data_IF_188801167128
#
_entry.id   IF_188801167128
#
_cell.length_a   1.000
_cell.length_b   1.000
_cell.length_c   1.000
_cell.angle_alpha   90.00
_cell.angle_beta   90.00
_cell.angle_gamma   90.00
#
_symmetry.space_group_name_H-M   'P 1'
#
loop_
_entity.id
_entity.type
_entity.pdbx_description
1 polymer ?
#
# COMPACT_ATOMS: atom_id res chain seq x y z
N UNK A 1 8.84 6.55 -35.24
CA UNK A 1 8.50 7.68 -34.24
C UNK A 1 8.53 7.24 -32.71
N UNK A 2 9.13 7.61 -32.04
CA UNK A 2 8.88 7.05 -30.58
C UNK A 2 7.30 7.51 -30.33
N UNK A 3 6.46 6.75 -29.73
CA UNK A 3 5.38 6.93 -29.19
C UNK A 3 5.25 7.70 -28.37
N UNK A 4 5.32 9.22 -28.23
CA UNK A 4 4.64 10.10 -27.55
C UNK A 4 3.72 9.70 -26.76
N UNK A 5 3.93 8.95 -25.27
CA UNK A 5 3.18 8.32 -23.90
C UNK A 5 2.06 10.26 -24.08
N UNK A 6 1.10 9.82 -23.61
CA UNK A 6 0.47 11.26 -23.43
C UNK A 6 0.69 11.54 -22.48
N UNK A 7 0.41 12.81 -21.71
CA UNK A 7 -0.02 13.14 -20.30
C UNK A 7 -0.50 13.00 -19.66
N UNK A 8 -2.20 12.71 -19.94
CA UNK A 8 -3.45 13.05 -19.61
C UNK A 8 -3.83 11.72 -20.42
N UNK A 9 -4.91 10.66 -20.18
CA UNK A 9 -5.51 10.01 -20.89
C UNK A 9 -7.08 9.96 -21.66
N UNK A 10 -7.56 10.68 -21.40
CA UNK A 10 -8.77 11.49 -21.35
C UNK A 10 -8.47 12.89 -21.72
N UNK A 11 -9.03 13.28 -22.49
CA UNK A 11 -9.62 14.40 -22.68
C UNK A 11 -10.60 15.32 -21.38
N UNK A 12 -10.80 16.42 -21.15
CA UNK A 12 -11.23 17.26 -19.84
C UNK A 12 -11.24 18.51 -19.93
N UNK A 13 -12.59 19.13 -19.24
CA UNK A 13 -12.31 20.52 -19.27
C UNK A 13 -12.48 20.97 -17.97
N UNK A 14 -12.16 22.19 -17.36
CA UNK A 14 -11.87 22.47 -15.79
C UNK A 14 -13.61 22.70 -15.62
N UNK A 15 -14.18 23.60 -16.19
CA UNK A 15 -15.47 23.89 -16.26
C UNK A 15 -16.54 23.26 -16.68
N UNK A 16 -16.57 21.65 -16.61
CA UNK A 16 -17.40 20.70 -16.87
C UNK A 16 -17.15 19.90 -15.67
N UNK A 17 -16.49 19.37 -15.26
CA UNK A 17 -15.72 18.49 -14.38
C UNK A 17 -16.29 18.88 -12.64
N UNK A 18 -16.88 18.34 -11.94
CA UNK A 18 -16.82 18.42 -10.52
C UNK A 18 -16.01 18.42 -10.11
N UNK A 19 -15.74 19.37 -8.81
CA UNK A 19 -14.23 19.63 -8.17
C UNK A 19 -14.56 19.27 -6.30
N UNK A 20 -13.66 18.37 -6.06
CA UNK A 20 -13.39 18.01 -4.65
C UNK A 20 -12.47 18.35 -4.28
N UNK A 21 -12.35 19.33 -3.05
CA UNK A 21 -11.00 19.25 -2.42
C UNK A 21 -11.13 18.94 -0.67
N UNK A 22 -9.51 18.94 -1.14
CA UNK A 22 -9.16 18.09 0.34
C UNK A 22 -7.38 18.22 1.02
N UNK A 23 -7.03 18.16 1.82
CA UNK A 23 -5.44 18.22 2.02
C UNK A 23 -5.04 17.08 2.04
N UNK A 24 -5.21 15.93 1.98
CA UNK A 24 -4.37 14.72 1.79
C UNK A 24 -5.43 13.91 0.81
N UNK A 25 -4.66 13.36 0.01
CA UNK A 25 -5.52 12.24 -1.30
C UNK A 25 -4.45 11.36 -1.55
N UNK A 26 -5.29 10.58 -0.46
CA UNK A 26 -4.28 8.50 -0.60
C UNK A 26 -5.09 8.05 -1.79
N UNK A 27 -4.51 7.42 -2.75
CA UNK A 27 -4.80 6.62 -3.73
C UNK A 27 -4.59 4.92 -3.57
N UNK A 28 -5.61 4.46 -3.33
CA UNK A 28 -5.18 2.99 -2.88
C UNK A 28 -5.43 2.57 -1.56
N UNK A 29 -6.71 1.40 -1.70
CA UNK A 29 -7.22 1.44 0.05
C UNK A 29 -6.48 0.25 0.78
N UNK A 30 -5.54 -0.36 0.22
CA UNK A 30 -4.61 -1.59 0.95
C UNK A 30 -3.98 -0.97 2.36
N UNK A 31 -2.80 -1.74 2.84
CA UNK A 31 -2.68 -1.59 4.04
C UNK A 31 -1.47 -0.40 4.18
N UNK A 32 -1.01 0.26 3.24
CA UNK A 32 0.09 1.11 3.09
C UNK A 32 -0.95 2.85 3.15
N UNK A 33 -2.07 2.18 1.70
CA UNK A 33 -2.86 3.59 1.89
C UNK A 33 -3.79 4.00 3.09
N UNK A 34 -3.95 2.93 4.05
CA UNK A 34 -4.78 2.71 5.46
C UNK A 34 -3.26 3.71 6.44
N UNK A 35 -2.25 3.02 6.48
CA UNK A 35 -1.51 3.19 7.08
C UNK A 35 -0.99 4.70 7.41
N UNK A 36 -1.03 4.98 5.75
CA UNK A 36 -0.74 6.68 5.28
C UNK A 36 -1.94 7.51 5.95
N UNK A 37 -3.26 7.19 5.77
CA UNK A 37 -4.56 7.82 6.59
C UNK A 37 -4.49 7.70 7.57
N UNK A 38 -4.11 6.73 7.53
CA UNK A 38 -3.90 6.76 9.81
C UNK A 38 -3.05 7.73 10.57
N UNK A 39 -1.88 8.33 9.53
CA UNK A 39 -0.70 8.90 10.18
C UNK A 39 -0.72 10.69 9.88
N UNK A 40 -2.04 11.04 9.14
CA UNK A 40 -2.46 12.60 8.42
C UNK A 40 -3.09 12.73 10.45
N UNK A 41 -2.45 14.07 10.46
CA UNK A 41 -3.57 14.95 12.05
C UNK A 41 -4.85 15.31 11.95
N UNK A 42 -5.33 14.93 13.04
CA UNK A 42 -6.97 14.84 12.77
C UNK A 42 -7.99 16.22 12.39
N UNK A 43 -6.58 17.04 12.13
CA UNK A 43 -7.84 17.72 11.45
C UNK A 43 -7.69 18.67 10.30
N UNK A 44 -7.09 17.29 9.21
CA UNK A 44 -6.89 17.26 8.03
C UNK A 44 -7.89 16.39 7.84
N UNK A 45 -8.51 16.89 6.00
CA UNK A 45 -9.96 16.25 5.47
C UNK A 45 -8.73 15.15 4.84
N UNK A 46 -9.07 14.05 4.93
CA UNK A 46 -8.38 13.19 4.08
C UNK A 46 -9.05 12.56 3.29
N UNK A 47 -8.93 12.27 1.48
CA UNK A 47 -9.70 11.24 0.70
C UNK A 47 -8.88 9.91 0.61
N UNK A 48 -9.40 9.47 0.74
CA UNK A 48 -9.04 7.96 0.39
C UNK A 48 -9.69 7.38 -0.88
N UNK A 49 -9.06 7.12 -1.98
CA UNK A 49 -9.56 6.73 -3.27
C UNK A 49 -9.17 5.49 -3.46
N UNK A 50 -10.17 4.85 -4.19
CA UNK A 50 -9.93 3.22 -4.10
C UNK A 50 -10.82 2.50 -5.40
N UNK A 51 -9.96 1.75 -6.66
CA UNK A 51 -10.66 1.46 -7.75
C UNK A 51 -11.57 0.25 -7.40
N UNK A 52 -11.45 -0.36 -6.65
CA UNK A 52 -12.94 -1.84 -6.61
C UNK A 52 -13.63 -1.25 -4.72
N UNK A 53 -14.07 -2.08 -3.97
CA UNK A 53 -14.39 -2.20 -2.66
C UNK A 53 -13.15 -2.25 -1.83
N UNK A 54 -13.23 -2.09 -0.45
CA UNK A 54 -12.38 -1.91 0.34
C UNK A 54 -11.58 -3.36 0.97
N UNK A 55 -12.73 -4.21 0.20
CA UNK A 55 -12.11 -5.79 0.47
C UNK A 55 -11.03 -6.34 -0.52
N UNK A 56 -11.08 -5.75 -1.70
CA UNK A 56 -10.22 -5.93 -2.68
C UNK A 56 -8.92 -5.67 -2.89
N UNK A 57 -7.95 -6.25 -2.48
CA UNK A 57 -6.95 -5.54 -2.45
C UNK A 57 -5.39 -6.82 -2.17
N UNK A 58 -3.83 -6.65 -2.93
CA UNK A 58 -3.28 -7.71 -2.66
C UNK A 58 -2.91 -7.62 -1.15
N UNK A 59 -2.55 -6.65 -0.17
CA UNK A 59 -3.18 -6.70 0.99
C UNK A 59 -3.67 -7.92 1.80
N UNK A 60 -5.36 -7.81 1.05
CA UNK A 60 -6.27 -8.74 2.14
C UNK A 60 -6.06 -10.39 1.80
N UNK A 61 -5.16 -10.37 0.78
CA UNK A 61 -5.16 -11.74 0.27
C UNK A 61 -3.44 -12.57 0.89
N UNK A 62 -2.53 -11.54 1.49
CA UNK A 62 -1.67 -11.90 2.18
C UNK A 62 -1.78 -13.19 2.95
N UNK A 63 -1.05 -14.10 2.56
CA UNK A 63 -1.07 -15.42 3.41
C UNK A 63 -0.14 -15.87 4.56
N UNK A 64 1.15 -15.40 3.90
CA UNK A 64 2.32 -15.96 5.37
C UNK A 64 2.21 -15.26 6.22
N UNK A 65 2.93 -13.58 6.49
CA UNK A 65 2.96 -13.73 7.52
C UNK A 65 3.56 -11.94 7.34
N UNK A 66 3.80 -11.23 8.73
CA UNK A 66 4.65 -10.46 8.58
C UNK A 66 5.93 -10.60 9.59
N UNK A 67 7.32 -10.54 8.83
CA UNK A 67 8.46 -10.16 9.10
C UNK A 67 8.38 -9.54 10.34
N UNK A 68 9.12 -9.92 11.37
CA UNK A 68 9.38 -8.80 12.35
C UNK A 68 10.31 -9.58 13.94
N UNK A 69 11.48 -9.05 14.48
CA UNK A 69 12.79 -9.50 15.23
C UNK A 69 11.89 -9.53 16.55
N UNK A 70 10.93 -10.69 17.74
CA UNK A 70 10.33 -10.61 18.26
C UNK A 70 10.51 -11.62 19.32
N UNK A 71 11.08 -12.69 18.71
CA UNK A 71 11.95 -13.15 19.97
C UNK A 71 13.28 -13.07 20.51
N UNK A 72 13.66 -13.40 21.74
CA UNK A 72 14.28 -13.09 22.37
C UNK A 72 15.99 -13.81 21.56
N UNK A 73 15.77 -15.13 21.04
CA UNK A 73 16.87 -15.50 20.43
C UNK A 73 17.20 -15.43 19.07
N UNK A 74 16.60 -14.39 18.75
CA UNK A 74 16.42 -13.44 17.38
C UNK A 74 17.28 -11.96 17.14
N UNK A 75 17.63 -11.34 16.47
CA UNK A 75 18.79 -10.09 16.29
C UNK A 75 18.36 -9.50 14.85
N UNK A 76 18.55 -7.96 15.15
CA UNK A 76 18.45 -7.04 13.95
C UNK A 76 18.86 -7.67 13.07
N UNK A 77 20.55 -7.72 13.41
CA UNK A 77 21.36 -8.05 12.71
C UNK A 77 21.11 -9.42 11.84
N UNK A 78 20.91 -10.41 12.47
CA UNK A 78 20.34 -11.70 11.86
C UNK A 78 19.02 -11.07 10.44
N UNK A 79 18.36 -10.79 10.62
CA UNK A 79 17.41 -9.77 9.96
C UNK A 79 17.83 -9.03 8.81
N UNK A 80 18.43 -8.23 9.10
CA UNK A 80 19.16 -7.41 8.11
C UNK A 80 20.07 -8.46 7.29
N UNK A 81 21.11 -9.14 7.77
CA UNK A 81 22.15 -9.75 6.79
C UNK A 81 20.63 -10.81 5.90
N UNK A 82 19.77 -11.32 6.63
CA UNK A 82 18.73 -12.15 5.57
C UNK A 82 18.75 -11.59 4.71
N UNK A 83 18.05 -10.43 4.62
CA UNK A 83 17.34 -9.31 3.63
C UNK A 83 18.14 -8.82 2.58
N UNK A 84 19.67 -8.57 3.04
CA UNK A 84 20.45 -8.03 2.24
C UNK A 84 21.39 -9.31 1.43
N UNK A 85 21.22 -10.70 1.56
CA UNK A 85 21.44 -11.40 1.28
C UNK A 85 20.05 -11.72 0.27
N UNK A 86 18.91 -11.96 0.64
CA UNK A 86 17.52 -12.51 -0.32
C UNK A 86 17.55 -11.62 -1.27
N UNK A 87 18.20 -10.10 -1.40
CA UNK A 87 18.20 -8.94 -2.16
C UNK A 87 19.00 -8.80 -3.24
N UNK A 88 20.19 -10.22 -2.99
CA UNK A 88 21.36 -9.93 -4.14
C UNK A 88 22.26 -8.54 -3.96
N UNK A 89 22.09 -8.05 -2.67
CA UNK A 89 23.48 -6.51 -2.61
C UNK A 89 22.46 -5.28 -3.36
N UNK A 90 21.45 -5.76 -3.77
CA UNK A 90 20.81 -4.38 -4.53
C UNK A 90 20.14 -3.56 -3.38
N UNK A 91 19.53 -4.12 -2.34
CA UNK A 91 18.99 -3.10 -1.52
C UNK A 91 20.41 -2.16 -0.77
N UNK A 92 19.34 -0.94 -0.46
CA UNK A 92 20.07 0.14 0.45
C UNK A 92 19.77 -0.41 1.52
N UNK A 93 20.69 -0.20 2.14
CA UNK A 93 21.39 -1.23 3.57
C UNK A 93 20.51 -0.22 4.55
N UNK A 94 20.55 0.88 4.62
CA UNK A 94 20.11 1.93 5.94
C UNK A 94 18.37 1.88 5.73
N UNK A 95 18.22 1.51 4.13
CA UNK A 95 16.43 1.44 4.54
C UNK A 95 16.10 -0.19 5.29
N UNK A 96 16.89 -1.10 4.90
CA UNK A 96 16.63 -2.74 5.29
C UNK A 96 17.08 -2.27 6.49
N UNK A 97 17.79 -1.70 7.38
CA UNK A 97 17.98 -1.52 8.20
C UNK A 97 17.06 -0.73 9.46
N UNK A 98 16.39 0.32 8.71
CA UNK A 98 15.11 0.86 9.23
C UNK A 98 13.90 0.36 9.34
N UNK A 99 13.47 -0.44 8.47
CA UNK A 99 12.45 -0.79 7.99
C UNK A 99 12.58 -2.48 9.41
N UNK A 100 14.08 -3.29 9.31
CA UNK A 100 13.74 -4.24 10.41
C UNK A 100 13.39 -3.51 12.07
N UNK A 101 14.25 -2.96 12.03
CA UNK A 101 14.12 -1.97 13.38
C UNK A 101 12.77 -1.77 14.21
N UNK A 102 12.14 -1.28 12.84
CA UNK A 102 10.90 -0.95 13.19
C UNK A 102 9.32 -1.39 13.03
N UNK A 103 10.05 -2.96 12.60
CA UNK A 103 8.84 -4.15 12.18
C UNK A 103 8.05 -4.94 13.84
N UNK A 104 8.82 -4.32 14.75
CA UNK A 104 8.39 -5.13 15.87
C UNK A 104 7.54 -4.23 16.45
N UNK A 105 7.35 -3.03 16.63
CA UNK A 105 6.87 -1.71 17.00
C UNK A 105 5.13 -1.96 15.66
N UNK A 106 5.63 -2.03 14.75
CA UNK A 106 4.16 -1.79 13.86
C UNK A 106 3.66 -3.24 14.29
N UNK A 107 4.08 -4.38 14.32
CA UNK A 107 3.76 -5.31 14.76
C UNK A 107 2.64 -5.35 15.90
N UNK A 108 3.55 -4.61 17.34
CA UNK A 108 2.78 -4.60 18.19
C UNK A 108 1.20 -3.43 18.21
N UNK A 109 1.47 -2.58 17.07
CA UNK A 109 0.68 -1.70 16.67
C UNK A 109 -0.89 -2.32 16.69
N UNK A 110 -0.48 -2.98 15.05
CA UNK A 110 -1.60 -3.89 14.87
C UNK A 110 -2.49 -4.65 15.74
N UNK A 111 -1.67 -5.29 16.71
CA UNK A 111 -2.15 -6.12 17.67
C UNK A 111 -3.23 -4.87 18.89
N UNK A 112 -2.49 -3.84 18.91
CA UNK A 112 -3.40 -2.72 19.34
C UNK A 112 -4.44 -2.12 18.98
N UNK A 113 -5.00 -1.76 17.33
CA UNK A 113 -5.65 -2.07 16.83
C UNK A 113 -6.64 -2.98 16.34
N UNK A 114 -6.33 -4.71 17.08
CA UNK A 114 -7.37 -5.18 17.35
C UNK A 114 -7.12 -6.38 16.34
N UNK A 115 -6.00 -6.40 15.53
CA UNK A 115 -5.37 -7.64 14.73
C UNK A 115 -4.95 -8.89 15.88
N UNK A 116 -4.91 -9.91 15.93
CA UNK A 116 -5.70 -11.62 16.04
C UNK A 116 -4.26 -12.33 15.43
N UNK A 117 -3.23 -12.23 16.35
CA UNK A 117 -1.91 -13.14 15.50
C UNK A 117 -2.23 -14.80 15.74
N UNK A 118 -1.80 -15.28 15.65
CA UNK A 118 -1.97 -16.75 16.19
C UNK A 118 -1.11 -16.98 17.52
N UNK A 119 -1.70 -17.66 18.31
CA UNK A 119 -0.57 -18.00 19.80
C UNK A 119 -0.30 -19.00 20.30
N UNK A 120 0.49 -19.50 21.09
CA UNK A 120 0.62 -20.67 21.18
C UNK A 120 -0.30 -21.14 22.59
N UNK A 121 -0.04 -22.07 23.41
CA UNK A 121 -0.90 -22.35 24.90
C UNK A 121 -0.55 -21.21 25.80
N UNK A 122 0.38 -21.09 25.77
CA UNK A 122 1.54 -19.93 27.01
C UNK A 122 0.92 -18.50 26.36
N UNK A 123 0.28 -18.69 25.40
CA UNK A 123 -0.18 -17.11 24.66
C UNK A 123 0.94 -16.32 23.85
N UNK A 124 1.97 -16.49 23.98
CA UNK A 124 3.04 -16.28 22.95
C UNK A 124 2.98 -16.26 21.11
N UNK A 125 3.35 -15.03 20.85
CA UNK A 125 3.11 -15.10 19.10
C UNK A 125 3.85 -16.31 18.76
N UNK A 126 2.70 -17.42 17.76
CA UNK A 126 3.55 -18.30 17.02
C UNK A 126 4.30 -17.55 15.46
N UNK A 127 5.56 -17.79 15.83
CA UNK A 127 6.71 -17.66 14.48
C UNK A 127 6.50 -18.51 13.80
N UNK A 128 6.79 -18.44 12.34
CA UNK A 128 6.90 -18.95 11.48
C UNK A 128 8.09 -18.55 10.97
N UNK A 129 8.55 -19.31 9.85
CA UNK A 129 9.93 -18.87 9.10
C UNK A 129 9.45 -19.27 7.32
N UNK A 130 9.80 -18.71 6.37
CA UNK A 130 10.06 -18.49 5.12
C UNK A 130 11.40 -18.35 4.54
N UNK A 131 11.23 -18.72 3.25
CA UNK A 131 12.54 -18.93 2.68
C UNK A 131 13.52 -17.42 2.65
N UNK A 132 15.20 -17.61 2.81
CA UNK A 132 15.71 -16.36 3.15
C UNK A 132 15.82 -16.14 4.24
N UNK A 133 14.98 -16.29 5.65
CA UNK A 133 15.11 -16.19 6.93
C UNK A 133 15.36 -17.42 7.65
N UNK A 134 17.02 -16.80 8.66
CA UNK A 134 17.68 -18.21 8.88
C UNK A 134 16.62 -18.18 10.68
N UNK A 135 16.17 -17.39 11.03
CA UNK A 135 15.49 -17.37 12.18
C UNK A 135 13.45 -17.49 11.98
N UNK A 136 13.22 -18.13 13.12
CA UNK A 136 11.74 -17.77 12.88
C UNK A 136 10.85 -16.63 13.56
N UNK A 137 10.74 -15.78 12.47
CA UNK A 137 10.33 -13.85 12.91
C UNK A 137 9.39 -13.87 12.10
N UNK A 138 8.13 -14.60 11.32
CA UNK A 138 6.97 -14.33 10.78
C UNK A 138 5.68 -14.69 11.35
N UNK A 139 4.97 -13.87 11.96
CA UNK A 139 3.63 -13.57 12.50
C UNK A 139 2.69 -14.01 11.54
N UNK A 140 2.06 -15.02 11.79
CA UNK A 140 0.79 -15.56 11.14
C UNK A 140 -0.29 -15.16 11.74
N UNK A 141 -2.05 -15.32 11.09
CA UNK A 141 -2.95 -15.05 11.41
C UNK A 141 -4.12 -16.22 10.86
N UNK A 142 -4.83 -17.10 11.83
CA UNK A 142 -5.73 -18.05 10.90
C UNK A 142 -5.19 -19.02 10.00
N UNK A 143 -3.43 -19.08 10.84
CA UNK A 143 -2.89 -20.44 10.11
C UNK A 143 -2.54 -19.73 8.89
N UNK A 144 -2.93 -19.26 7.74
CA UNK A 144 -2.16 -18.66 6.48
C UNK A 144 -3.40 -17.56 6.03
N UNK A 145 -3.91 -16.85 6.59
CA UNK A 145 -5.23 -15.70 6.11
C UNK A 145 -4.50 -14.35 6.70
N UNK A 146 -3.21 -14.43 7.02
CA UNK A 146 -2.70 -12.72 7.66
C UNK A 146 -2.97 -11.78 7.48
N UNK A 147 -3.25 -11.27 6.13
CA UNK A 147 -3.59 -10.32 5.21
C UNK A 147 -4.57 -10.05 5.58
N UNK A 148 -5.73 -10.60 5.27
CA UNK A 148 -7.26 -10.85 5.55
C UNK A 148 -7.53 -10.11 7.16
N UNK A 149 -6.73 -10.40 8.36
CA UNK A 149 -7.03 -10.52 9.38
C UNK A 149 -6.71 -8.70 9.81
N UNK A 150 -5.21 -8.79 9.45
CA UNK A 150 -4.41 -7.22 9.16
C UNK A 150 -5.63 -6.36 8.54
N UNK A 151 -6.16 -6.46 7.49
CA UNK A 151 -6.70 -5.60 7.12
C UNK A 151 -8.36 -5.35 7.26
N UNK A 152 -8.83 -6.43 7.89
CA UNK A 152 -9.80 -6.25 8.56
C UNK A 152 -9.93 -5.22 10.28
N UNK A 153 -8.68 -5.15 10.79
CA UNK A 153 -8.02 -4.52 11.77
C UNK A 153 -7.81 -3.50 11.80
N UNK A 154 -7.56 -3.13 10.49
CA UNK A 154 -6.81 -1.78 10.16
C UNK A 154 -8.41 -0.68 9.37
N UNK A 155 -9.07 -1.30 8.48
CA UNK A 155 -10.44 -0.99 8.26
C UNK A 155 -11.18 -0.75 9.85
N UNK A 156 -11.02 -1.73 10.49
CA UNK A 156 -12.31 -1.09 11.42
C UNK A 156 -11.62 -0.09 12.71
N UNK A 157 -10.04 -0.24 12.31
CA UNK A 157 -9.61 1.20 13.21
C UNK A 157 -9.37 1.97 12.73
N UNK A 158 -9.45 2.23 11.21
CA UNK A 158 -9.61 3.84 10.17
C UNK A 158 -10.64 3.83 10.47
N UNK A 159 -12.34 3.19 10.23
CA UNK A 159 -13.61 3.75 10.50
C UNK A 159 -13.87 4.53 12.03
N UNK A 160 -13.28 4.42 13.31
CA UNK A 160 -13.31 4.73 14.45
C UNK A 160 -12.21 5.92 14.73
N UNK A 161 -11.32 5.76 14.08
CA UNK A 161 -10.02 6.96 14.31
C UNK A 161 -10.37 8.13 13.35
N UNK A 162 -10.55 7.74 11.97
CA UNK A 162 -10.34 8.45 11.34
C UNK A 162 -11.78 9.75 10.87
N UNK A 163 -11.50 10.83 10.86
CA UNK A 163 -12.59 11.38 10.16
C UNK A 163 -11.90 11.45 8.39
N UNK A 164 -11.42 10.04 7.57
CA UNK A 164 -11.33 10.35 6.05
C UNK A 164 -12.36 9.70 5.36
N UNK A 165 -12.69 10.17 4.50
CA UNK A 165 -14.04 10.16 3.45
C UNK A 165 -13.30 8.86 2.54
N UNK A 166 -13.77 7.78 2.10
CA UNK A 166 -13.17 6.10 1.52
C UNK A 166 -14.37 6.51 0.17
N UNK A 167 -13.96 6.59 -1.17
CA UNK A 167 -14.45 6.34 -2.18
C UNK A 167 -14.28 5.42 -3.08
N UNK A 168 -14.46 4.22 -2.34
CA UNK A 168 -15.19 2.92 -3.76
C UNK A 168 -15.32 3.05 -5.01
N UNK A 169 -14.73 2.22 -5.13
CA UNK A 169 -15.05 1.83 -6.87
C UNK A 169 -14.75 2.99 -7.86
N UNK A 170 -13.51 3.81 -7.69
CA UNK A 170 -13.06 5.13 -7.96
C UNK A 170 -12.22 5.13 -8.59
N UNK A 171 -11.88 4.74 -9.69
CA UNK A 171 -10.29 4.69 -10.69
C UNK A 171 -9.75 6.28 -10.70
N UNK A 172 -8.46 5.87 -10.52
CA UNK A 172 -7.78 7.37 -11.00
C UNK A 172 -7.36 7.40 -12.06
N UNK A 173 -7.45 8.35 -13.05
CA UNK A 173 -7.17 8.29 -14.58
C UNK A 173 -5.69 8.57 -14.83
N UNK A 174 -5.48 9.93 -13.83
CA UNK A 174 -3.93 10.96 -13.99
C UNK A 174 -3.93 11.38 -12.93
N UNK A 175 -2.82 11.71 -12.68
CA UNK A 175 -2.38 13.07 -11.64
C UNK A 175 -2.21 14.23 -12.25
N UNK A 176 -2.94 15.06 -11.71
CA UNK A 176 -2.85 16.49 -11.58
C UNK A 176 -1.44 17.02 -11.53
N UNK A 177 -0.95 17.42 -12.35
CA UNK A 177 0.60 18.47 -11.68
C UNK A 177 0.44 20.21 -12.43
N UNK A 178 0.94 20.78 -11.73
CA UNK A 178 1.04 22.14 -12.13
C UNK A 178 3.02 22.51 -11.94
N UNK A 179 3.57 23.10 -13.11
CA UNK A 179 5.31 23.54 -12.33
C UNK A 179 5.90 22.54 -11.84
N UNK A 180 5.51 21.08 -12.16
CA UNK A 180 6.43 19.98 -11.53
C UNK A 180 5.82 19.28 -10.32
N UNK A 181 4.80 19.76 -9.60
CA UNK A 181 4.09 19.77 -8.52
C UNK A 181 2.71 19.08 -8.63
N UNK A 182 2.08 18.23 -7.78
CA UNK A 182 1.01 17.19 -8.14
C UNK A 182 0.20 17.97 -6.96
N UNK A 183 -1.37 18.35 -8.18
CA UNK A 183 -2.23 18.64 -7.63
C UNK A 183 -3.30 18.04 -7.21
N UNK A 184 -3.50 16.66 -7.11
CA UNK A 184 -4.11 16.13 -6.64
C UNK A 184 -4.66 14.90 -7.96
N UNK A 185 -5.50 14.89 -8.22
CA UNK A 185 -5.92 14.00 -9.38
C UNK A 185 -7.33 13.97 -10.28
N UNK A 186 -7.81 13.43 -11.28
CA UNK A 186 -8.98 13.14 -12.48
C UNK A 186 -9.08 11.92 -11.94
N UNK A 187 -10.29 11.75 -11.30
CA UNK A 187 -10.54 10.31 -11.17
C UNK A 187 -12.07 10.11 -11.14
N UNK A 188 -12.50 8.99 -11.47
CA UNK A 188 -13.57 8.54 -12.34
C UNK A 188 -14.54 7.31 -11.38
N UNK A 189 -15.53 7.74 -11.77
CA UNK A 189 -16.56 6.72 -10.21
C UNK A 189 -18.10 6.77 -11.36
N UNK A 190 -18.53 5.89 -11.14
CA UNK A 190 -19.76 5.06 -12.03
C UNK A 190 -21.29 5.97 -11.55
N UNK A 191 -20.97 6.46 -10.47
CA UNK A 191 -22.15 7.32 -10.08
C UNK A 191 -22.33 8.46 -10.35
N UNK A 192 -20.78 9.05 -10.51
CA UNK A 192 -20.80 10.67 -10.30
C UNK A 192 -19.88 10.84 -11.81
N UNK A 193 -19.82 9.98 -12.40
CA UNK A 193 -18.05 10.34 -13.69
C UNK A 193 -16.89 10.84 -12.77
N UNK A 194 -16.55 11.60 -13.87
CA UNK A 194 -15.21 12.11 -14.03
C UNK A 194 -15.42 13.26 -12.70
N UNK A 195 -14.13 13.49 -11.73
CA UNK A 195 -14.12 14.75 -10.85
C UNK A 195 -12.65 14.98 -10.48
N UNK A 196 -12.15 16.24 -10.81
CA UNK A 196 -11.31 16.77 -9.97
C UNK A 196 -11.24 16.64 -8.99
N UNK A 197 -10.26 15.87 -8.24
CA UNK A 197 -9.83 16.04 -6.62
C UNK A 197 -8.22 16.62 -6.52
N UNK A 198 -8.57 17.66 -5.95
CA UNK A 198 -7.72 18.83 -5.59
C UNK A 198 -7.33 18.88 -4.02
N UNK A 199 -5.99 18.12 -3.58
CA UNK A 199 -4.88 18.05 -2.57
C UNK A 199 -3.79 18.68 -2.55
N UNK A 200 -3.15 19.09 -1.52
CA UNK A 200 -2.13 19.67 -0.78
C UNK A 200 -0.72 18.06 -1.33
N UNK A 201 -1.65 17.34 -0.36
CA UNK A 201 -0.71 16.59 -0.90
C UNK A 201 -1.09 15.12 -0.97
N UNK A 202 -0.99 14.37 -1.86
CA UNK A 202 -0.78 13.20 -2.82
C UNK A 202 0.02 11.92 -2.84
N UNK A 203 -0.40 10.82 -2.06
CA UNK A 203 0.21 9.53 -1.64
C UNK A 203 -0.61 8.53 -2.76
N UNK A 204 0.46 7.75 -3.59
CA UNK A 204 0.22 6.90 -4.24
C UNK A 204 0.42 5.22 -3.15
N UNK A 205 -0.52 4.45 -3.06
CA UNK A 205 -0.76 3.90 -2.51
C UNK A 205 -1.45 2.11 -3.17
N UNK A 206 -1.09 2.04 -4.86
CA UNK A 206 -1.82 1.63 -5.78
C UNK A 206 -1.58 0.14 -6.06
N UNK A 207 -0.47 -0.49 -4.92
CA UNK A 207 -0.53 -1.91 -5.19
C UNK A 207 0.45 -2.58 -6.63
N UNK A 208 0.61 -3.49 -6.95
CA UNK A 208 1.87 -3.63 -7.88
C UNK A 208 1.03 -3.84 -9.24
N UNK A 209 2.04 -4.35 -10.29
CA UNK A 209 1.77 -4.76 -11.30
C UNK A 209 1.42 -6.52 -11.62
N UNK A 210 1.06 -7.07 -10.90
CA UNK A 210 1.39 -8.13 -10.92
C UNK A 210 0.48 -9.10 -12.50
N UNK A 211 -0.92 -7.96 -12.46
CA UNK A 211 -1.63 -8.26 -13.87
C UNK A 211 -0.79 -8.30 -15.03
N UNK A 212 0.65 -8.19 -15.32
CA UNK A 212 1.02 -8.24 -16.84
C UNK A 212 1.70 -9.24 -17.08
N UNK A 213 1.35 -10.22 -16.33
CA UNK A 213 1.71 -11.42 -17.07
C UNK A 213 0.04 -12.50 -16.43
N UNK A 214 0.31 -13.53 -17.57
CA UNK A 214 -0.60 -14.09 -17.68
C UNK A 214 -0.97 -15.39 -16.47
N UNK A 215 -0.52 -15.70 -16.17
CA UNK A 215 -0.16 -16.82 -14.95
C UNK A 215 0.21 -15.71 -13.69
N UNK A 216 -0.64 -15.49 -13.00
CA UNK A 216 -0.61 -14.74 -11.57
C UNK A 216 -0.95 -14.97 -10.58
N UNK A 217 -0.71 -14.58 -9.14
CA UNK A 217 -1.72 -14.85 -8.01
C UNK A 217 -2.12 -13.62 -7.26
N UNK A 218 -2.04 -12.72 -8.39
CA UNK A 218 -2.55 -10.89 -7.87
C UNK A 218 -3.92 -10.89 -8.13
N UNK A 219 -4.54 -10.47 -7.38
CA UNK A 219 -5.81 -10.04 -7.47
C UNK A 219 -6.33 -9.18 -8.91
N UNK A 220 -7.34 -9.02 -9.58
CA UNK A 220 -7.67 -8.65 -10.70
C UNK A 220 -7.55 -7.00 -10.56
N UNK A 221 -7.00 -6.37 -9.15
CA UNK A 221 -6.86 -4.97 -9.25
C UNK A 221 -5.46 -4.88 -9.30
N UNK A 222 -4.57 -5.92 -9.63
CA UNK A 222 -3.03 -5.06 -9.41
C UNK A 222 -2.16 -4.84 -10.71
N UNK A 223 -2.84 -4.11 -11.79
CA UNK A 223 -2.74 -3.58 -12.88
C UNK A 223 -1.59 -2.70 -13.05
N UNK A 224 -1.16 -1.78 -12.33
CA UNK A 224 0.24 -1.22 -12.30
C UNK A 224 -0.18 -0.18 -12.70
N UNK A 225 -1.51 0.71 -12.46
CA UNK A 225 -2.35 2.01 -12.76
C UNK A 225 -1.25 3.05 -11.88
N UNK A 226 -0.99 3.10 -10.90
CA UNK A 226 -0.19 3.86 -9.76
C UNK A 226 1.02 4.53 -10.45
N UNK A 227 1.89 3.13 -11.05
CA UNK A 227 3.14 3.17 -11.74
C UNK A 227 2.87 3.84 -13.32
N UNK A 228 2.17 4.24 -14.10
CA UNK A 228 1.48 4.32 -14.89
C UNK A 228 1.24 5.73 -14.65
N UNK A 229 0.12 6.37 -14.09
CA UNK A 229 -0.34 7.45 -13.59
C UNK A 229 1.05 8.59 -13.15
N UNK A 230 1.93 7.92 -12.56
CA UNK A 230 3.40 8.51 -11.91
C UNK A 230 4.14 8.83 -13.11
N UNK A 231 4.92 7.48 -14.05
CA UNK A 231 5.49 7.87 -15.27
C UNK A 231 5.00 8.51 -15.94
N UNK A 232 3.86 8.76 -16.46
CA UNK A 232 3.14 9.97 -17.38
C UNK A 232 3.07 11.49 -16.75
N UNK A 233 3.27 11.69 -15.29
CA UNK A 233 3.40 12.74 -14.52
C UNK A 233 4.89 13.22 -14.42
N UNK A 234 6.19 12.89 -14.70
CA UNK A 234 7.09 13.00 -14.76
C UNK A 234 7.87 12.06 -14.00
N UNK A 235 7.50 11.10 -13.24
CA UNK A 235 8.31 10.25 -12.04
C UNK A 235 9.31 9.26 -12.76
N UNK A 236 10.21 9.32 -12.34
CA UNK A 236 11.47 8.19 -12.28
C UNK A 236 10.87 6.84 -11.81
N UNK A 237 10.69 6.05 -12.47
CA UNK A 237 10.19 4.69 -11.87
C UNK A 237 11.93 3.71 -12.08
N UNK A 238 12.11 3.33 -10.66
CA UNK A 238 13.30 2.52 -10.94
C UNK A 238 13.23 0.69 -10.58
N UNK A 239 13.78 -0.25 -11.30
CA UNK A 239 14.05 -1.56 -10.59
C UNK A 239 12.60 -2.28 -11.03
N UNK A 240 12.11 -1.63 -12.36
CA UNK A 240 10.82 -2.18 -13.02
C UNK A 240 11.04 -3.44 -13.53
N UNK A 241 12.22 -4.05 -13.57
CA UNK A 241 12.70 -5.60 -14.29
C UNK A 241 12.80 -6.28 -13.03
N UNK A 242 12.52 -6.52 -11.99
CA UNK A 242 12.40 -7.31 -10.50
C UNK A 242 11.19 -7.32 -10.92
N UNK A 243 10.65 -8.59 -10.82
CA UNK A 243 9.21 -9.12 -10.71
C UNK A 243 9.64 -10.50 -10.25
N UNK A 244 8.87 -10.79 -8.74
CA UNK A 244 8.93 -11.96 -8.10
C UNK A 244 7.89 -13.12 -8.99
N UNK A 245 8.49 -14.07 -8.91
CA UNK A 245 7.44 -15.16 -9.49
C UNK A 245 7.34 -17.01 -8.69
#
# INVERSE_FOLDING_TARGET
MPHRIPRYLVPFHPKRIPHHFVDVLVIGGGIAGLRAAMQADEGLNVLIVTKDVESESSSNYAQGGIAGVLDADDAFANHVEDTLVAGANLCDREVVEMVVAEAPAHIRKLIEWGARFDKDADGELLLGREGGHSHNRIVHAMGDATGREIMRAMWTHAKQSLHAQVWQNTFTIDLLTHEGECRGALVWNPHHGKTFVWAKQTILCTGGAGQVYRETTNPPVATGDGHAIAFRAGVTLADMEFMQF
#
